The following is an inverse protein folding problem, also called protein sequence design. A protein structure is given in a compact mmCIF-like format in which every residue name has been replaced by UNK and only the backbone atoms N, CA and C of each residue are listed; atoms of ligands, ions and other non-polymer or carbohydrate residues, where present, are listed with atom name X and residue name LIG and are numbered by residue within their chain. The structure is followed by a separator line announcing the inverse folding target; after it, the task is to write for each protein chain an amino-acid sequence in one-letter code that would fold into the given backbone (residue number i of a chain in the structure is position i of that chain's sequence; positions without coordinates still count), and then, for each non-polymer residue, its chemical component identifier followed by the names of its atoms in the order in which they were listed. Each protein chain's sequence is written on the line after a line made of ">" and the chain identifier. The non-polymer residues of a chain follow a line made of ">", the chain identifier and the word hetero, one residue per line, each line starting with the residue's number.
data_IF_780683561565
#
_entry.id   IF_780683561565
#
_cell.length_a   1.000
_cell.length_b   1.000
_cell.length_c   1.000
_cell.angle_alpha   90.00
_cell.angle_beta   90.00
_cell.angle_gamma   90.00
#
_symmetry.space_group_name_H-M   'P 1'
#
loop_
_entity.id
_entity.type
_entity.pdbx_description
1 polymer ?
#
# COMPACT_ATOMS: atom_id res chain seq x y z
N UNK A 1 -22.51 -2.90 -5.67
CA UNK A 1 -21.53 -3.73 -5.10
C UNK A 1 -20.14 -2.50 -4.13
N UNK A 2 -19.94 -2.07 -3.28
CA UNK A 2 -18.94 -1.42 -2.75
C UNK A 2 -17.71 -2.15 -2.42
N UNK A 3 -16.93 -1.23 -3.26
CA UNK A 3 -15.44 -2.22 -2.83
C UNK A 3 -14.83 -2.02 -1.35
N UNK A 4 -14.41 -2.68 -0.73
CA UNK A 4 -13.88 -3.11 0.83
C UNK A 4 -12.41 -2.31 0.90
N UNK A 5 -12.48 -1.22 1.61
CA UNK A 5 -11.38 -0.58 1.70
C UNK A 5 -10.57 -1.70 2.35
N UNK A 6 -11.06 -2.61 3.58
CA UNK A 6 -10.17 -3.77 4.44
C UNK A 6 -9.43 -4.64 3.63
N UNK A 7 -10.66 -5.44 2.57
CA UNK A 7 -9.86 -6.07 1.75
C UNK A 7 -8.59 -5.89 0.86
N UNK A 8 -9.03 -4.31 0.33
CA UNK A 8 -7.99 -4.03 -0.59
C UNK A 8 -6.26 -3.75 0.44
N UNK A 9 -6.85 -2.90 1.49
CA UNK A 9 -5.71 -2.68 2.52
C UNK A 9 -5.00 -4.67 2.68
N UNK A 10 -5.50 -5.09 2.99
CA UNK A 10 -5.19 -6.68 3.65
C UNK A 10 -4.36 -7.20 2.33
N UNK A 11 -5.00 -6.99 1.06
CA UNK A 11 -4.01 -7.42 -0.49
C UNK A 11 -2.91 -6.57 -0.27
N UNK A 12 -2.89 -5.00 -0.27
CA UNK A 12 -2.09 -4.35 -0.29
C UNK A 12 -0.80 -4.92 0.57
N UNK A 13 -0.84 -4.96 2.42
CA UNK A 13 0.28 -5.81 3.09
C UNK A 13 0.86 -6.96 2.37
N UNK A 14 -0.34 -7.92 1.89
CA UNK A 14 0.89 -9.19 1.08
C UNK A 14 1.67 -9.03 0.12
N UNK A 15 1.17 -8.03 -0.86
CA UNK A 15 1.97 -7.30 -1.47
C UNK A 15 3.50 -6.65 -1.10
N UNK A 16 3.28 -5.92 -0.28
CA UNK A 16 4.14 -5.36 0.13
C UNK A 16 5.55 -6.44 0.93
N UNK A 17 4.44 -7.08 1.45
CA UNK A 17 5.18 -8.12 2.34
C UNK A 17 6.43 -9.20 1.59
N UNK A 18 5.32 -9.43 0.12
CA UNK A 18 6.39 -10.41 -0.80
C UNK A 18 7.14 -9.49 -1.85
N UNK A 19 6.76 -8.33 -2.18
CA UNK A 19 7.61 -7.40 -2.98
C UNK A 19 9.23 -6.88 -2.31
N UNK A 20 8.90 -6.66 -1.04
CA UNK A 20 10.09 -5.95 -0.16
C UNK A 20 10.91 -6.76 0.62
N UNK A 21 10.25 -7.53 0.96
CA UNK A 21 11.01 -8.88 1.47
C UNK A 21 11.24 -8.97 3.01
N UNK A 22 10.32 -7.58 3.35
CA UNK A 22 10.14 -7.01 4.46
C UNK A 22 8.75 -7.13 5.58
N UNK A 23 9.13 -7.22 6.75
CA UNK A 23 7.37 -7.08 7.41
C UNK A 23 7.04 -5.94 7.05
N UNK A 24 5.86 -6.01 6.89
CA UNK A 24 4.21 -4.62 6.86
C UNK A 24 3.34 -5.42 7.96
N UNK A 25 3.49 -4.27 9.10
CA UNK A 25 2.31 -4.26 9.80
C UNK A 25 0.72 -3.37 9.24
N UNK A 26 -0.47 -3.72 10.09
CA UNK A 26 -1.29 -3.03 9.34
C UNK A 26 -1.75 -2.28 10.22
N UNK A 27 -1.54 -1.08 9.99
CA UNK A 27 -2.37 0.04 11.57
C UNK A 27 -1.49 0.30 12.71
N UNK A 28 -0.32 -1.04 13.34
CA UNK A 28 0.48 -0.70 14.12
C UNK A 28 2.13 -1.55 13.57
N UNK A 29 2.74 -1.54 14.23
CA UNK A 29 3.96 -2.07 13.82
C UNK A 29 3.70 -3.49 14.07
N UNK A 30 4.90 -4.75 13.08
CA UNK A 30 4.60 -5.17 12.87
C UNK A 30 5.00 -5.87 14.72
N UNK A 31 4.32 -7.42 14.64
CA UNK A 31 4.75 -7.78 16.18
C UNK A 31 5.78 -8.74 15.87
N UNK A 32 6.63 -9.08 17.39
CA UNK A 32 7.59 -9.66 17.36
C UNK A 32 7.38 -11.57 17.38
N UNK A 33 5.88 -11.72 17.36
CA UNK A 33 5.17 -13.59 17.35
C UNK A 33 5.20 -12.95 15.46
N UNK A 34 4.87 -11.74 14.60
CA UNK A 34 5.62 -12.41 13.20
C UNK A 34 6.45 -12.90 12.77
N UNK A 35 7.63 -12.56 12.87
CA UNK A 35 8.93 -12.69 12.49
C UNK A 35 9.67 -13.86 13.82
N UNK A 36 10.10 -14.71 13.30
CA UNK A 36 11.35 -15.74 13.73
C UNK A 36 11.93 -15.19 14.79
N UNK A 37 12.74 -13.93 14.72
CA UNK A 37 14.04 -13.43 15.64
C UNK A 37 13.78 -11.96 15.98
N UNK A 38 11.81 -11.94 16.15
CA UNK A 38 11.44 -10.24 16.48
C UNK A 38 11.50 -9.24 15.04
N UNK A 39 11.41 -7.77 15.53
CA UNK A 39 10.62 -7.30 14.35
C UNK A 39 12.39 -6.93 13.85
N UNK A 40 12.40 -7.07 12.37
CA UNK A 40 13.68 -6.55 11.68
C UNK A 40 13.83 -5.12 11.46
N UNK A 41 14.51 -4.52 11.45
CA UNK A 41 14.54 -3.35 10.89
C UNK A 41 15.20 -3.35 9.62
N UNK A 42 14.96 -2.72 8.66
CA UNK A 42 13.86 -1.53 8.16
C UNK A 42 12.43 -2.30 7.70
N UNK A 43 11.52 -1.82 8.58
CA UNK A 43 10.12 -2.96 8.39
C UNK A 43 9.18 -1.16 7.66
N UNK A 44 7.88 -1.41 7.34
CA UNK A 44 6.84 -0.44 7.00
C UNK A 44 5.54 -1.26 7.80
N UNK A 45 4.84 0.10 7.72
CA UNK A 45 3.47 -0.12 8.41
C UNK A 45 2.58 0.56 7.44
N UNK A 46 1.41 -0.42 6.97
CA UNK A 46 -0.07 0.35 6.11
C UNK A 46 -0.74 0.73 7.01
N UNK A 47 -1.49 2.08 6.78
CA UNK A 47 -2.45 2.76 7.50
C UNK A 47 -3.70 2.86 6.03
N UNK A 48 -4.77 2.55 6.28
CA UNK A 48 -5.83 2.41 5.62
C UNK A 48 -6.39 4.31 5.80
N UNK A 49 -6.36 5.26 5.02
CA UNK A 49 -6.69 6.66 5.17
C UNK A 49 -8.34 6.91 4.51
N UNK A 50 -9.10 5.89 4.12
CA UNK A 50 -10.21 5.57 3.68
C UNK A 50 -10.56 5.66 2.28
N UNK A 51 -11.66 6.05 1.51
CA UNK A 51 -11.78 6.03 0.09
C UNK A 51 -12.71 7.36 0.18
N UNK A 52 -12.48 7.75 -1.22
CA UNK A 52 -13.09 8.57 -1.47
C UNK A 52 -14.07 8.12 -2.71
N UNK A 53 -15.61 8.30 -2.67
CA UNK A 53 -16.18 7.56 -3.65
C UNK A 53 -15.60 8.75 -4.67
N UNK A 54 -15.51 7.61 -5.76
CA UNK A 54 -15.19 8.62 -7.75
C UNK A 54 -16.38 9.05 -7.68
N UNK A 55 -16.35 9.78 -8.81
CA UNK A 55 -17.10 9.85 -9.74
C UNK A 55 -18.31 8.46 -10.24
N UNK A 56 -19.18 8.62 -9.22
CA UNK A 56 -19.85 7.47 -9.37
C UNK A 56 -20.29 7.06 -10.58
N UNK A 57 -20.04 6.09 -10.69
CA UNK A 57 -20.72 5.48 -12.28
C UNK A 57 -22.33 6.10 -12.33
N UNK A 58 -22.68 6.72 -13.68
CA UNK A 58 -23.98 7.40 -14.14
C UNK A 58 -24.85 6.31 -13.77
N UNK A 59 -26.43 7.35 -13.06
CA UNK A 59 -27.09 6.35 -13.58
C UNK A 59 -27.57 5.34 -13.91
N UNK A 60 -28.39 4.38 -12.86
CA UNK A 60 -28.48 2.60 -13.95
C UNK A 60 -27.22 2.01 -13.98
N UNK A 61 -26.06 2.48 -13.48
CA UNK A 61 -24.44 1.81 -13.95
C UNK A 61 -24.15 1.23 -12.58
N UNK A 62 -24.12 -0.35 -12.72
CA UNK A 62 -23.94 -0.91 -11.40
C UNK A 62 -22.44 -1.27 -10.83
N UNK A 63 -21.66 -0.78 -12.37
CA UNK A 63 -20.19 -0.79 -11.62
C UNK A 63 -19.53 0.18 -10.49
N UNK A 64 -19.02 0.23 -9.69
CA UNK A 64 -18.56 1.02 -8.80
C UNK A 64 -17.00 0.96 -8.76
N UNK A 65 -16.43 2.61 -9.28
CA UNK A 65 -15.21 2.66 -8.78
C UNK A 65 -14.79 3.22 -7.78
N UNK A 66 -13.45 3.27 -6.72
CA UNK A 66 -13.06 3.75 -5.64
C UNK A 66 -11.67 4.08 -6.04
N UNK A 67 -11.83 5.85 -4.67
CA UNK A 67 -10.29 5.80 -4.74
C UNK A 67 -10.01 5.47 -3.40
N UNK A 68 -8.83 4.73 -3.09
CA UNK A 68 -8.88 4.16 -2.05
C UNK A 68 -7.36 4.58 -1.52
N UNK A 69 -6.83 5.61 -0.44
CA UNK A 69 -5.91 6.41 -0.19
C UNK A 69 -5.39 5.29 0.94
N UNK A 70 -4.21 5.03 1.08
CA UNK A 70 -3.37 4.43 1.59
C UNK A 70 -2.04 4.65 2.03
N UNK A 71 -1.38 4.74 3.32
CA UNK A 71 -0.61 5.12 3.47
C UNK A 71 0.75 4.39 4.33
N UNK A 72 1.98 4.42 3.97
CA UNK A 72 3.00 3.67 4.14
C UNK A 72 4.24 4.26 4.97
N UNK A 73 3.99 4.24 6.19
CA UNK A 73 5.43 4.47 7.22
C UNK A 73 6.39 3.46 6.77
N UNK A 74 7.47 3.94 6.48
CA UNK A 74 8.58 2.89 6.03
C UNK A 74 9.37 3.45 7.44
N UNK A 75 10.10 2.32 8.16
CA UNK A 75 10.78 2.95 9.76
C UNK A 75 12.17 1.99 10.00
N UNK A 76 12.87 3.00 10.21
CA UNK A 76 14.73 2.23 10.04
C UNK A 76 15.32 3.10 11.53
N UNK A 77 16.04 2.47 11.67
CA UNK A 77 17.27 3.17 12.61
C UNK A 77 18.32 4.23 12.55
N UNK A 78 18.09 4.09 10.83
CA UNK A 78 18.66 5.43 10.09
C UNK A 78 17.98 5.97 9.23
N UNK A 79 18.64 7.13 8.85
CA UNK A 79 17.77 7.81 7.40
C UNK A 79 17.54 6.96 6.47
N UNK A 80 18.85 6.38 6.18
CA UNK A 80 19.26 5.59 4.83
C UNK A 80 18.25 4.20 5.23
N UNK A 81 18.11 3.24 6.29
CA UNK A 81 17.04 2.64 6.17
C UNK A 81 15.64 3.18 5.56
N UNK A 82 15.38 3.89 6.38
CA UNK A 82 14.10 4.24 5.94
C UNK A 82 13.56 4.88 4.44
N UNK A 83 14.65 5.34 4.01
CA UNK A 83 14.58 5.84 2.69
C UNK A 83 14.80 3.91 1.66
N UNK A 84 15.98 3.83 1.86
CA UNK A 84 15.84 2.79 1.42
C UNK A 84 14.38 1.49 1.23
N UNK A 85 13.67 1.58 2.60
CA UNK A 85 12.18 0.79 2.58
C UNK A 85 11.14 1.62 1.74
N UNK A 86 11.53 2.95 2.00
CA UNK A 86 10.52 3.74 1.49
C UNK A 86 10.36 3.66 -0.42
N UNK A 87 11.98 3.19 -0.96
CA UNK A 87 12.19 2.99 -2.34
C UNK A 87 11.37 1.90 -2.80
N UNK A 88 11.65 0.47 -1.93
CA UNK A 88 10.92 -0.58 -1.69
C UNK A 88 9.68 -0.64 -2.31
N UNK A 89 8.94 0.15 -0.77
CA UNK A 89 7.38 -0.18 -1.32
C UNK A 89 7.09 1.12 -2.67
N UNK A 90 7.67 1.88 -2.73
CA UNK A 90 7.26 2.51 -3.91
C UNK A 90 7.77 2.08 -5.04
N UNK A 91 8.63 1.09 -5.42
CA UNK A 91 8.85 -0.09 -6.72
C UNK A 91 7.77 -1.31 -6.72
N UNK A 92 7.55 -1.17 -5.06
CA UNK A 92 6.51 -2.36 -5.11
C UNK A 92 5.25 -1.71 -5.67
N UNK A 93 4.49 -0.65 -5.55
CA UNK A 93 3.25 -0.34 -5.84
C UNK A 93 3.57 -0.26 -7.51
N UNK A 94 4.53 0.40 -7.84
CA UNK A 94 4.66 1.07 -9.32
C UNK A 94 5.23 0.37 -10.26
N UNK A 95 6.33 -0.07 -9.96
CA UNK A 95 6.85 -1.09 -11.07
C UNK A 95 6.14 -1.74 -12.08
N UNK A 96 6.47 -1.30 -12.97
CA UNK A 96 5.29 -2.41 -14.20
C UNK A 96 6.62 -3.41 -14.80
N UNK A 97 6.20 -4.48 -15.66
CA UNK A 97 6.41 -5.39 -16.65
C UNK A 97 6.69 -4.46 -17.82
N UNK A 98 8.12 -4.80 -17.69
CA UNK A 98 8.99 -3.66 -19.24
C UNK A 98 8.16 -4.75 -20.76
N UNK A 99 7.81 -3.68 -21.09
CA UNK A 99 7.00 -3.81 -22.74
C UNK A 99 5.16 -4.20 -22.46
N UNK A 100 4.60 -4.37 -21.23
CA UNK A 100 3.68 -4.79 -21.53
C UNK A 100 2.44 -3.31 -20.72
N UNK A 101 3.14 -2.53 -20.16
CA UNK A 101 2.84 -1.58 -18.79
C UNK A 101 2.01 -2.30 -17.91
N UNK A 102 2.11 -3.49 -17.40
CA UNK A 102 0.90 -3.99 -16.62
C UNK A 102 1.98 -3.82 -15.45
N UNK A 103 1.21 -3.64 -14.11
CA UNK A 103 2.00 -3.62 -12.71
C UNK A 103 2.62 -4.89 -12.52
N UNK A 104 4.23 -4.62 -11.71
CA UNK A 104 5.07 -6.21 -11.55
C UNK A 104 4.08 -6.69 -10.64
N UNK A 105 3.82 -6.12 -9.59
CA UNK A 105 3.30 -6.94 -8.39
C UNK A 105 1.67 -6.69 -8.30
N UNK A 106 0.77 -7.95 -8.33
CA UNK A 106 -0.40 -7.57 -8.21
C UNK A 106 -0.78 -7.29 -7.21
N UNK A 107 -1.87 -6.94 -6.92
CA UNK A 107 -2.62 -6.49 -5.81
C UNK A 107 -3.65 -7.30 -6.20
N UNK A 108 -4.34 -8.18 -5.30
CA UNK A 108 -6.02 -9.47 -5.77
C UNK A 108 -6.36 -9.69 -4.69
N UNK A 109 -7.43 -8.65 -4.90
CA UNK A 109 -8.66 -8.53 -4.08
C UNK A 109 -9.63 -9.15 -4.78
N UNK A 110 -10.52 -9.97 -3.61
CA UNK A 110 -11.74 -10.44 -4.53
C UNK A 110 -12.98 -9.38 -4.58
N UNK A 111 -13.39 -10.06 -5.68
CA UNK A 111 -14.87 -9.27 -6.29
C UNK A 111 -14.68 -7.85 -6.57
N UNK A 112 -13.02 -7.54 -6.41
CA UNK A 112 -12.63 -6.18 -7.23
C UNK A 112 -11.32 -6.31 -8.23
N UNK A 113 -11.16 -5.09 -9.15
CA UNK A 113 -9.63 -5.10 -9.84
C UNK A 113 -9.01 -3.83 -9.09
N UNK A 114 -8.18 -4.02 -9.32
CA UNK A 114 -7.42 -2.68 -9.35
C UNK A 114 -7.25 -2.16 -11.08
N UNK A 115 -7.29 -0.80 -10.78
CA UNK A 115 -6.84 -0.55 -11.92
C UNK A 115 -6.17 0.73 -12.25
N UNK A 116 -5.74 1.18 -11.01
CA UNK A 116 -4.62 2.32 -10.89
C UNK A 116 -4.13 2.51 -9.61
N UNK A 117 -2.99 2.84 -9.80
CA UNK A 117 -1.97 3.03 -8.85
C UNK A 117 -1.16 4.23 -9.21
N UNK A 118 -1.15 4.96 -7.85
CA UNK A 118 -0.30 6.41 -7.72
C UNK A 118 0.14 7.02 -6.83
N UNK A 119 1.33 7.51 -6.74
CA UNK A 119 1.92 8.19 -5.25
C UNK A 119 1.32 9.59 -5.53
N UNK A 120 0.58 9.77 -4.24
CA UNK A 120 -0.08 10.89 -3.93
C UNK A 120 1.00 12.05 -3.50
N UNK A 121 1.82 11.60 -2.64
CA UNK A 121 2.75 12.43 -2.20
C UNK A 121 3.47 11.50 -1.19
N UNK A 122 5.10 12.19 -0.59
CA UNK A 122 5.69 11.89 0.25
C UNK A 122 6.55 13.04 0.76
N UNK A 123 6.30 12.77 2.41
CA UNK A 123 6.60 13.55 3.29
C UNK A 123 8.08 13.58 4.05
N UNK A 124 8.81 12.48 3.37
CA UNK A 124 10.04 12.65 3.21
C UNK A 124 10.51 12.06 4.91
N UNK A 125 11.46 12.20 5.60
CA UNK A 125 12.27 11.63 6.44
C UNK A 125 12.01 12.41 7.57
N UNK A 126 11.43 11.93 8.90
CA UNK A 126 11.12 12.18 10.25
C UNK A 126 11.82 11.27 11.47
N UNK A 127 12.28 11.99 12.21
CA UNK A 127 13.27 11.38 13.56
C UNK A 127 12.33 11.50 14.80
N UNK A 128 12.22 10.62 15.86
CA UNK A 128 11.73 10.66 16.52
C UNK A 128 12.61 9.85 17.58
N UNK A 129 12.59 9.85 18.62
CA UNK A 129 13.55 8.88 19.81
C UNK A 129 14.44 8.10 18.80
N UNK A 130 15.42 8.58 17.92
CA UNK A 130 16.77 7.96 17.35
C UNK A 130 15.75 6.49 16.44
N UNK A 131 14.53 7.03 16.10
CA UNK A 131 13.68 6.40 14.97
C UNK A 131 13.44 6.84 14.19
N UNK A 132 13.87 7.00 12.46
CA UNK A 132 13.39 7.28 11.39
C UNK A 132 12.04 6.50 10.28
N UNK A 133 11.23 7.82 10.19
CA UNK A 133 10.39 7.60 9.70
C UNK A 133 9.91 7.84 8.40
N UNK A 134 9.52 7.11 6.84
CA UNK A 134 9.59 7.83 5.61
C UNK A 134 8.31 7.84 5.52
N UNK A 135 7.19 8.90 5.18
CA UNK A 135 5.81 8.49 4.89
C UNK A 135 5.48 8.68 3.49
N UNK A 136 4.92 7.70 2.73
CA UNK A 136 4.24 8.03 1.64
C UNK A 136 2.58 7.57 1.45
N UNK A 137 2.02 8.48 0.51
CA UNK A 137 0.93 8.09 0.42
C UNK A 137 0.63 7.66 -0.77
N UNK A 138 0.08 6.55 -1.64
CA UNK A 138 -0.37 5.93 -2.08
C UNK A 138 -2.03 6.06 -2.89
N UNK A 139 -2.12 6.14 -3.81
CA UNK A 139 -4.20 6.45 -4.23
C UNK A 139 -3.84 4.89 -4.88
N UNK A 140 -4.87 3.87 -4.90
CA UNK A 140 -5.40 2.89 -5.75
C UNK A 140 -6.91 3.47 -6.13
N UNK A 141 -6.83 2.96 -7.21
CA UNK A 141 -7.80 3.01 -8.01
C UNK A 141 -8.46 1.35 -8.40
N UNK A 142 -9.81 1.26 -7.53
CA UNK A 142 -10.25 0.14 -7.31
C UNK A 142 -12.06 0.05 -8.11
N UNK A 143 -12.15 -0.98 -8.81
CA UNK A 143 -13.32 -1.05 -10.17
C UNK A 143 -13.81 -2.58 -9.25
N UNK A 144 -15.13 -2.35 -8.70
CA UNK A 144 -15.66 -3.93 -8.54
C UNK A 144 -17.15 -4.02 -10.01
N UNK A 145 -16.89 -5.45 -10.56
CA UNK A 145 -17.26 -5.40 -12.15
C UNK A 145 -18.62 -5.35 -11.46
N UNK A 146 -19.74 -5.48 -12.53
CA UNK A 146 -21.18 -4.81 -12.17
C UNK A 146 -21.65 -6.87 -12.11
N UNK A 147 -22.30 -6.79 -10.90
CA UNK A 147 -22.77 -7.96 -10.40
C UNK A 147 -24.16 -8.67 -11.05
#
# INVERSE_FOLDING_TARGET
>A
MSVSGRQVALAVQTMLQTATGRSCGYGTAPTATSLPTGITIPYCVLYELGQTGGIGPSFGDADADARILLQVSSVGTTAEQASLQADKARQAFLARVPGSGQFLNAINVVGATVIGRELDREDGTSVVNSTYTYVQRFVLTVSTPNS
#
